data_IF_834957727272
#
_entry.id   IF_834957727272
#
_cell.length_a   1.000
_cell.length_b   1.000
_cell.length_c   1.000
_cell.angle_alpha   90.00
_cell.angle_beta   90.00
_cell.angle_gamma   90.00
#
_symmetry.space_group_name_H-M   'P 1'
#
loop_
_entity.id
_entity.type
_entity.pdbx_description
1 polymer ?
#
# COMPACT_ATOMS: atom_id res chain seq x y z
N UNK A 1 8.12 -2.18 10.67
CA UNK A 1 7.88 -3.68 9.86
C UNK A 1 8.56 -5.07 10.14
N UNK A 2 9.04 -5.00 10.52
CA UNK A 2 9.93 -6.30 10.62
C UNK A 2 9.15 -7.58 10.63
N UNK A 3 7.87 -7.63 11.68
CA UNK A 3 7.44 -9.02 11.36
C UNK A 3 5.76 -9.22 11.40
N UNK A 4 5.57 -8.34 10.72
CA UNK A 4 3.89 -8.68 10.12
C UNK A 4 3.68 -8.82 8.50
N UNK A 5 3.14 -10.48 8.47
CA UNK A 5 2.86 -10.77 7.39
C UNK A 5 1.64 -11.07 6.91
N UNK A 6 0.44 -10.22 6.31
CA UNK A 6 -0.78 -10.66 5.74
C UNK A 6 -0.81 -11.52 4.37
N UNK A 7 -1.93 -11.95 3.95
CA UNK A 7 -1.96 -12.39 2.94
C UNK A 7 -3.40 -12.50 2.55
N UNK A 8 -3.53 -12.31 1.32
CA UNK A 8 -4.81 -11.83 0.20
C UNK A 8 -5.15 -13.84 0.01
N UNK A 9 -6.40 -13.67 -0.10
CA UNK A 9 -7.36 -14.78 -0.85
C UNK A 9 -6.71 -15.21 -2.19
N UNK A 10 -6.66 -16.65 -2.17
CA UNK A 10 -5.96 -17.23 -3.88
C UNK A 10 -6.90 -16.76 -5.14
N UNK A 11 -7.10 -16.48 -6.00
CA UNK A 11 -7.83 -16.38 -7.08
C UNK A 11 -7.08 -16.93 -8.27
N UNK A 12 -8.13 -19.03 -8.38
CA UNK A 12 -7.36 -19.80 -9.29
C UNK A 12 -7.39 -19.36 -10.85
N UNK A 13 -7.13 -19.26 -11.78
CA UNK A 13 -6.92 -19.32 -12.99
C UNK A 13 -7.04 -17.88 -13.83
N UNK A 14 -6.27 -16.98 -12.93
CA UNK A 14 -6.72 -15.75 -13.23
C UNK A 14 -4.96 -15.05 -13.17
N UNK A 15 -4.91 -14.32 -14.37
CA UNK A 15 -3.50 -13.22 -14.17
C UNK A 15 -3.80 -11.81 -13.61
N UNK A 16 -5.23 -11.97 -13.99
CA UNK A 16 -5.96 -10.16 -13.62
C UNK A 16 -6.50 -10.37 -12.71
N UNK A 17 -5.97 -10.63 -11.67
CA UNK A 17 -7.16 -10.83 -10.32
C UNK A 17 -7.93 -9.44 -9.23
N UNK A 18 -8.93 -9.90 -9.39
CA UNK A 18 -9.59 -8.91 -8.81
C UNK A 18 -9.41 -9.11 -6.99
N UNK A 19 -8.52 -8.62 -6.44
CA UNK A 19 -8.86 -9.33 -5.03
C UNK A 19 -10.27 -8.52 -4.07
N UNK A 20 -9.84 -7.34 -4.49
CA UNK A 20 -11.32 -6.43 -3.49
C UNK A 20 -11.32 -6.63 -1.85
N UNK A 21 -9.66 -7.01 -1.53
CA UNK A 21 -9.50 -7.31 0.04
C UNK A 21 -9.06 -6.21 0.46
N UNK A 22 -8.79 -6.44 1.92
CA UNK A 22 -8.95 -5.02 2.94
C UNK A 22 -7.79 -5.34 3.76
N UNK A 23 -6.29 -5.41 3.44
CA UNK A 23 -5.23 -5.47 4.76
C UNK A 23 -4.96 -4.49 5.79
N UNK A 24 -4.99 -4.79 7.13
CA UNK A 24 -4.36 -3.84 8.47
C UNK A 24 -3.65 -4.33 8.94
N UNK A 25 -2.49 -3.47 8.34
CA UNK A 25 -0.98 -3.33 9.21
C UNK A 25 -1.31 -2.50 10.24
N UNK A 26 -0.29 -2.92 11.18
CA UNK A 26 -0.31 -2.00 12.31
C UNK A 26 1.20 -0.92 12.14
N UNK A 27 1.45 0.00 11.82
CA UNK A 27 2.39 0.89 11.78
C UNK A 27 3.38 1.52 13.09
N UNK A 28 4.53 0.27 13.39
CA UNK A 28 5.36 0.31 14.21
C UNK A 28 6.41 1.54 14.42
N UNK A 29 6.68 1.49 12.83
CA UNK A 29 7.82 2.46 12.28
C UNK A 29 7.77 2.52 11.01
N UNK A 30 7.29 4.40 10.58
CA UNK A 30 6.64 4.59 9.23
C UNK A 30 7.97 4.22 8.40
N UNK A 31 9.40 4.67 8.67
CA UNK A 31 10.49 4.53 8.07
C UNK A 31 10.79 3.52 7.30
N UNK A 32 9.94 2.74 7.63
CA UNK A 32 10.32 0.89 6.94
C UNK A 32 9.45 0.69 5.97
N UNK A 33 9.70 0.22 4.89
CA UNK A 33 8.82 0.45 3.55
C UNK A 33 7.89 -1.03 3.62
N UNK A 34 6.76 -0.73 3.00
CA UNK A 34 6.10 -2.14 3.22
C UNK A 34 6.28 -3.09 1.74
N UNK A 35 6.93 -4.26 1.83
CA UNK A 35 7.21 -4.65 0.47
C UNK A 35 5.60 -5.73 0.26
N UNK A 36 5.61 -5.92 -0.82
CA UNK A 36 4.53 -6.59 -1.37
C UNK A 36 4.79 -7.72 -2.52
N UNK A 37 4.83 -8.98 -2.61
CA UNK A 37 5.43 -9.87 -3.24
C UNK A 37 3.81 -11.03 -4.00
N UNK A 38 4.26 -11.02 -5.41
CA UNK A 38 3.51 -12.17 -6.02
C UNK A 38 3.72 -13.42 -5.76
N UNK A 39 2.91 -14.53 -5.52
CA UNK A 39 2.96 -15.80 -5.54
C UNK A 39 2.28 -16.51 -6.56
N UNK A 40 1.95 -17.78 -7.59
CA UNK A 40 1.51 -18.83 -8.18
C UNK A 40 1.28 -19.53 -7.09
N UNK A 41 -0.40 -20.06 -6.89
CA UNK A 41 0.16 -20.88 -5.45
C UNK A 41 -0.50 -22.45 -6.24
N UNK A 42 0.36 -22.97 -6.35
CA UNK A 42 0.22 -24.59 -6.47
C UNK A 42 -0.19 -25.35 -5.67
N UNK A 43 -0.88 -26.21 -6.23
CA UNK A 43 -1.23 -27.51 -5.07
C UNK A 43 -0.24 -28.87 -4.88
N UNK A 44 0.98 -28.69 -5.93
CA UNK A 44 1.67 -30.08 -5.58
C UNK A 44 2.77 -29.42 -5.71
N UNK A 45 3.51 -28.16 -5.62
CA UNK A 45 4.83 -27.54 -5.56
C UNK A 45 4.91 -26.65 -5.23
N UNK A 46 5.97 -26.22 -4.67
CA UNK A 46 6.55 -24.99 -4.35
C UNK A 46 5.73 -24.07 -5.12
N UNK A 47 5.33 -22.65 -4.22
CA UNK A 47 4.66 -21.96 -5.17
C UNK A 47 5.77 -20.74 -5.79
N UNK A 48 5.28 -20.64 -6.70
CA UNK A 48 6.86 -19.76 -7.87
C UNK A 48 6.46 -17.72 -7.47
N UNK A 49 7.16 -17.74 -7.54
CA UNK A 49 7.26 -16.05 -7.39
C UNK A 49 6.90 -15.24 -8.66
N UNK A 50 6.00 -14.79 -8.87
CA UNK A 50 5.33 -13.87 -10.07
C UNK A 50 6.08 -12.51 -9.51
N UNK A 51 7.21 -11.82 -9.02
CA UNK A 51 7.60 -10.58 -8.31
C UNK A 51 7.30 -10.18 -7.26
N UNK A 52 8.07 -8.92 -7.00
CA UNK A 52 8.01 -8.23 -5.75
C UNK A 52 7.72 -6.84 -6.36
N UNK A 53 7.28 -5.88 -5.33
CA UNK A 53 7.33 -4.40 -5.04
C UNK A 53 7.33 -4.16 -3.54
N UNK A 54 7.57 -2.94 -3.99
CA UNK A 54 8.02 -1.89 -1.86
C UNK A 54 7.58 -0.41 -2.52
N UNK A 55 6.27 0.40 -1.33
CA UNK A 55 6.66 1.44 -1.51
C UNK A 55 6.57 1.60 0.40
N UNK A 56 6.90 3.01 0.29
CA UNK A 56 7.13 4.15 1.31
C UNK A 56 6.20 4.60 1.84
N UNK A 57 5.39 4.54 2.72
CA UNK A 57 4.67 4.56 3.63
C UNK A 57 4.64 6.18 4.52
N UNK A 58 6.39 6.70 4.38
CA UNK A 58 6.65 7.82 5.01
C UNK A 58 5.36 9.18 4.58
N UNK A 59 5.46 9.12 3.21
CA UNK A 59 4.55 10.29 2.75
C UNK A 59 3.22 10.63 3.15
N UNK A 60 2.58 9.18 3.02
CA UNK A 60 1.30 9.35 3.68
C UNK A 60 0.90 9.81 5.09
N UNK A 61 1.60 8.68 6.25
CA UNK A 61 1.90 8.94 7.51
C UNK A 61 2.10 10.88 7.50
N UNK A 62 2.67 11.19 7.17
CA UNK A 62 3.01 12.58 6.85
C UNK A 62 1.64 13.45 6.71
N UNK A 63 1.21 13.24 5.90
CA UNK A 63 0.28 14.20 5.36
C UNK A 63 -1.02 13.68 6.54
N UNK A 64 -1.45 12.08 6.69
CA UNK A 64 -2.21 12.11 8.26
C UNK A 64 -1.85 12.65 9.41
N UNK A 65 -0.70 12.70 10.02
CA UNK A 65 -0.41 13.98 10.87
C UNK A 65 -1.12 15.12 11.01
N UNK A 66 -1.03 15.65 9.95
CA UNK A 66 -1.38 17.18 9.17
C UNK A 66 -2.78 17.70 9.83
N UNK A 67 -3.25 18.43 10.20
CA UNK A 67 -4.17 19.01 10.61
C UNK A 67 -5.18 19.31 9.13
N UNK A 68 -5.91 18.43 8.43
CA UNK A 68 -6.54 18.57 7.52
C UNK A 68 -8.32 19.02 7.79
N UNK A 69 -8.51 19.14 8.95
CA UNK A 69 -9.98 19.74 9.27
C UNK A 69 -10.69 21.08 8.60
N UNK A 70 -9.25 21.37 8.21
CA UNK A 70 -10.23 22.76 7.00
C UNK A 70 -10.15 22.03 6.37
N UNK A 71 -9.47 20.88 5.45
CA UNK A 71 -9.89 20.62 3.85
C UNK A 71 -10.18 19.87 3.21
N UNK A 72 -11.09 20.59 1.85
CA UNK A 72 -11.91 19.82 1.87
C UNK A 72 -11.76 18.51 1.08
N UNK A 73 -12.79 17.67 0.92
CA UNK A 73 -12.98 16.92 0.80
C UNK A 73 -12.75 16.98 -0.90
N UNK A 74 -11.83 15.87 -1.66
CA UNK A 74 -11.33 16.00 -2.59
C UNK A 74 -10.23 16.51 -3.20
N UNK A 75 -9.50 17.27 -2.01
CA UNK A 75 -8.38 17.95 -2.39
C UNK A 75 -7.26 17.04 -2.06
N UNK A 76 -6.18 16.89 -2.95
CA UNK A 76 -5.24 16.48 -3.38
C UNK A 76 -4.03 17.34 -2.32
N UNK A 77 -3.29 16.49 -1.41
CA UNK A 77 -2.52 17.05 -0.51
C UNK A 77 -1.32 17.04 -0.91
N UNK A 78 -0.85 15.45 -1.28
CA UNK A 78 0.49 15.35 -2.12
C UNK A 78 0.36 14.30 -3.14
N UNK A 79 1.58 14.43 -4.07
CA UNK A 79 1.56 13.69 -5.43
C UNK A 79 2.70 12.92 -5.04
N UNK A 80 3.15 11.39 -5.31
CA UNK A 80 4.30 10.95 -5.90
C UNK A 80 4.34 10.42 -7.35
N UNK A 81 5.62 11.01 -7.66
CA UNK A 81 5.47 10.73 -9.11
C UNK A 81 6.47 9.58 -9.49
N UNK A 82 6.18 8.47 -10.30
CA UNK A 82 6.76 7.51 -10.51
C UNK A 82 8.73 7.90 -10.91
N UNK A 83 9.16 7.04 -10.56
CA UNK A 83 11.09 7.45 -10.67
C UNK A 83 11.63 6.14 -10.62
N UNK A 84 13.14 5.66 -11.43
CA UNK A 84 14.15 4.63 -11.20
C UNK A 84 13.75 4.20 -9.81
N UNK A 85 14.11 5.04 -8.85
CA UNK A 85 14.23 4.64 -7.66
C UNK A 85 13.09 4.05 -6.69
N UNK A 86 11.86 3.96 -7.10
CA UNK A 86 10.90 3.59 -6.64
C UNK A 86 10.26 2.55 -7.22
N UNK A 87 8.80 1.80 -7.10
CA UNK A 87 8.13 0.95 -7.66
C UNK A 87 7.07 1.76 -8.01
N UNK A 88 6.39 2.63 -8.19
CA UNK A 88 5.50 3.30 -9.11
C UNK A 88 5.01 3.16 -10.79
N UNK A 89 3.99 2.48 -11.00
CA UNK A 89 4.51 2.75 -12.42
C UNK A 89 3.18 4.13 -12.86
N UNK A 90 2.41 4.71 -11.63
CA UNK A 90 1.89 5.83 -12.31
C UNK A 90 2.05 7.12 -11.36
N UNK A 91 2.01 8.54 -11.08
CA UNK A 91 1.63 9.20 -9.88
C UNK A 91 0.57 8.59 -8.97
N UNK A 92 0.98 8.71 -7.80
CA UNK A 92 -0.02 8.25 -6.80
C UNK A 92 -0.37 9.62 -5.93
N UNK A 93 -1.23 9.52 -6.02
CA UNK A 93 -2.32 10.89 -5.08
C UNK A 93 -2.42 10.75 -3.92
N UNK A 94 -2.33 11.23 -2.79
CA UNK A 94 -2.83 11.31 -1.45
C UNK A 94 -3.71 12.55 -1.45
N UNK A 95 -4.75 11.75 -1.02
CA UNK A 95 -5.91 13.17 -1.14
C UNK A 95 -6.46 13.03 -0.11
N UNK A 96 -7.27 13.90 0.62
CA UNK A 96 -8.37 13.89 1.68
C UNK A 96 -10.14 13.76 1.12
N UNK A 97 -10.54 12.41 1.63
CA UNK A 97 -11.70 11.72 0.88
C UNK A 97 -12.33 10.94 2.27
N UNK A 98 -14.40 11.74 2.27
CA UNK A 98 -14.59 11.18 3.45
C UNK A 98 -14.09 11.52 4.60
N UNK A 99 -14.07 12.56 5.02
CA UNK A 99 -13.12 12.96 6.29
C UNK A 99 -11.46 11.85 6.86
N UNK A 100 -11.41 11.08 5.76
CA UNK A 100 -9.73 10.62 5.77
C UNK A 100 -9.04 10.63 5.02
N UNK A 101 -8.34 10.43 4.82
CA UNK A 101 -6.61 10.59 4.28
C UNK A 101 -6.77 8.95 3.39
N UNK A 102 -6.74 9.44 2.48
CA UNK A 102 -6.53 7.90 1.25
C UNK A 102 -5.52 8.47 -0.02
N UNK A 103 -4.91 7.21 -0.27
CA UNK A 103 -4.09 7.33 -1.31
C UNK A 103 -3.97 6.23 -2.11
N UNK A 104 -3.74 6.64 -3.44
CA UNK A 104 -3.80 5.21 -4.52
C UNK A 104 -2.47 4.72 -5.08
N UNK A 105 -2.21 3.92 -5.02
CA UNK A 105 -1.13 3.42 -5.64
C UNK A 105 -0.96 2.53 -6.67
N UNK A 106 -0.48 2.75 -7.93
CA UNK A 106 -0.28 1.52 -9.12
C UNK A 106 1.42 1.11 -8.71
N UNK A 107 1.50 -0.21 -8.62
CA UNK A 107 2.89 -0.48 -8.62
C UNK A 107 3.69 -1.28 -9.91
N UNK A 108 4.39 -0.76 -10.22
CA UNK A 108 5.17 -2.74 -11.19
C UNK A 108 5.94 -3.04 -10.73
N UNK A 109 5.72 -4.10 -10.62
CA UNK A 109 6.21 -5.52 -10.27
C UNK A 109 7.47 -5.44 -10.62
N UNK A 110 8.74 -5.60 -9.75
CA UNK A 110 10.25 -6.30 -10.18
C UNK A 110 10.12 -7.70 -10.28
N UNK A 111 11.64 -8.05 -10.82
CA UNK A 111 11.86 -9.56 -10.95
C UNK A 111 11.24 -10.49 -11.45
N UNK A 112 10.05 -9.72 -12.52
CA UNK A 112 9.09 -10.44 -13.33
C UNK A 112 8.76 -10.04 -14.12
N UNK A 113 8.32 -10.63 -15.90
CA UNK A 113 8.51 -10.07 -17.33
C UNK A 113 7.75 -8.96 -17.27
N UNK A 114 6.47 -9.46 -16.56
CA UNK A 114 5.29 -8.57 -16.48
C UNK A 114 4.09 -8.49 -15.15
N UNK A 115 3.58 -7.52 -15.07
CA UNK A 115 2.59 -7.08 -13.71
C UNK A 115 2.67 -5.89 -12.94
N UNK A 116 0.89 -5.55 -12.41
CA UNK A 116 0.55 -3.97 -11.66
C UNK A 116 0.66 -4.76 -11.10
N UNK A 117 0.20 -3.59 -9.52
CA UNK A 117 -0.61 -4.16 -8.69
C UNK A 117 -1.07 -2.87 -8.39
N UNK A 118 -2.45 -2.52 -8.15
CA UNK A 118 -3.24 -1.56 -7.69
C UNK A 118 -3.47 -1.56 -6.30
N UNK A 119 -3.41 -0.54 -5.71
CA UNK A 119 -3.71 -0.57 -4.29
C UNK A 119 -4.31 0.38 -3.68
N UNK A 120 -4.90 0.66 -2.60
CA UNK A 120 -5.43 2.02 -2.47
C UNK A 120 -5.38 1.73 -0.44
N UNK A 121 -4.30 3.21 -0.36
CA UNK A 121 -4.15 2.85 1.33
C UNK A 121 -5.24 4.14 2.28
N UNK A 122 -5.60 3.39 3.31
CA UNK A 122 -6.22 4.00 3.93
C UNK A 122 -6.17 4.02 5.69
N UNK A 123 -5.97 4.98 6.42
CA UNK A 123 -5.91 5.36 7.37
C UNK A 123 -7.12 5.17 8.14
N UNK A 124 -6.46 4.16 9.24
CA UNK A 124 -7.40 3.57 10.62
C UNK A 124 -6.66 3.91 12.15
N UNK A 125 -7.31 4.62 13.01
CA UNK A 125 -6.89 4.53 14.49
C UNK A 125 -7.66 3.87 15.10
N UNK A 126 -7.16 2.64 15.78
CA UNK A 126 -7.41 1.50 16.58
C UNK A 126 -7.50 1.96 18.12
N UNK A 127 -8.95 2.37 18.39
CA UNK A 127 -9.24 2.81 19.75
C UNK A 127 -8.37 1.91 20.96
N UNK A 128 -7.29 2.67 21.64
CA UNK A 128 -6.58 1.95 22.53
C UNK A 128 -4.53 1.66 22.20
N UNK A 129 -4.88 1.82 20.59
CA UNK A 129 -3.50 1.91 20.07
C UNK A 129 -2.48 3.08 20.28
N UNK A 130 -1.10 3.14 20.87
CA UNK A 130 -0.59 4.03 20.53
C UNK A 130 -0.56 4.87 19.33
N UNK A 131 -1.18 6.66 20.21
CA UNK A 131 -1.45 7.29 18.44
C UNK A 131 -0.26 7.64 18.22
N UNK A 132 -0.35 8.80 16.88
CA UNK A 132 0.52 8.98 16.45
C UNK A 132 1.13 10.23 16.80
N UNK A 133 1.12 10.36 17.96
CA UNK A 133 1.92 11.92 18.55
C UNK A 133 3.09 11.32 19.14
N UNK A 134 3.98 9.98 19.07
CA UNK A 134 5.19 9.89 19.02
C UNK A 134 6.30 9.77 18.23
N UNK A 135 6.31 10.21 17.11
CA UNK A 135 6.85 10.39 15.95
C UNK A 135 6.76 11.26 15.02
#
# INVERSE_FOLDING_TARGET
MGKQKLKTKVIKKNTNPEWNEELTLSVEDPNLPIKVNVYDKDLFSRDDSMGHAEFDIRPFVDVVKRDLSNVPNGTVVEKLIPSRQNFLAEESAIYKAEGKVMQDLALRLKDVECGEIELKLTWVTIPGARGLERY
#
